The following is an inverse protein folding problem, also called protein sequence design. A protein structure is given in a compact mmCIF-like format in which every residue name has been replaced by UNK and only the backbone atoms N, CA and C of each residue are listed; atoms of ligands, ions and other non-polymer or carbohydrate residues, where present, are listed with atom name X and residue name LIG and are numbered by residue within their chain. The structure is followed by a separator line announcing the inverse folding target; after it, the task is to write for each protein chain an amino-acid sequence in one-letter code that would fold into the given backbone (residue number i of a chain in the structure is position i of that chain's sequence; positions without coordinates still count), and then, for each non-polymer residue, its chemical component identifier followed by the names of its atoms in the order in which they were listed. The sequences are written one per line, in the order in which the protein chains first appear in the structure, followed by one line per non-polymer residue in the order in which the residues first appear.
data_IF_960001707733
#
_entry.id   IF_960001707733
#
_cell.length_a   1.000
_cell.length_b   1.000
_cell.length_c   1.000
_cell.angle_alpha   90.00
_cell.angle_beta   90.00
_cell.angle_gamma   90.00
#
_symmetry.space_group_name_H-M   'P 1'
#
loop_
_entity.id
_entity.type
_entity.pdbx_description
1 polymer ?
#
# COMPACT_ATOMS: atom_id res chain seq x y z
N UNK A 1 16.56 0.53 -6.77
CA UNK A 1 15.94 0.44 -7.69
C UNK A 1 14.24 1.17 -8.01
N UNK A 2 14.43 2.01 -8.93
CA UNK A 2 13.18 2.80 -9.26
C UNK A 2 11.76 2.07 -9.75
N UNK A 3 10.88 2.86 -9.42
CA UNK A 3 9.35 2.21 -9.34
C UNK A 3 9.52 2.73 -11.20
N UNK A 4 9.39 1.86 -12.31
CA UNK A 4 9.20 2.21 -13.50
C UNK A 4 7.59 2.82 -13.94
N UNK A 5 7.49 3.96 -14.09
CA UNK A 5 6.33 4.37 -14.58
C UNK A 5 5.21 3.53 -15.30
N UNK A 6 5.00 2.29 -15.69
CA UNK A 6 4.18 1.52 -16.55
C UNK A 6 3.45 1.10 -15.45
N UNK A 7 4.24 0.96 -13.60
CA UNK A 7 3.72 0.22 -12.83
C UNK A 7 2.93 0.98 -12.04
N UNK A 8 3.41 2.23 -12.19
CA UNK A 8 2.63 3.40 -11.08
C UNK A 8 1.32 3.08 -10.91
N UNK A 9 0.83 3.18 -11.97
CA UNK A 9 -1.03 2.90 -11.80
C UNK A 9 -1.41 1.66 -11.48
N UNK A 10 -0.86 0.33 -11.67
CA UNK A 10 -1.24 -0.53 -11.14
C UNK A 10 -0.95 -0.76 -9.67
N UNK A 11 0.26 -0.27 -8.55
CA UNK A 11 0.35 -0.47 -7.72
C UNK A 11 -0.48 1.29 -6.78
N UNK A 12 -0.58 1.89 -7.84
CA UNK A 12 -1.81 2.86 -7.02
C UNK A 12 -2.74 2.36 -6.52
N UNK A 13 -3.99 1.09 -7.72
CA UNK A 13 -4.93 0.58 -7.73
C UNK A 13 -4.52 -0.40 -6.61
N UNK A 14 -3.68 -1.20 -6.81
CA UNK A 14 -3.43 -1.97 -6.14
C UNK A 14 -3.42 -1.57 -4.41
N UNK A 15 -2.63 -0.94 -4.30
CA UNK A 15 -2.56 0.06 -2.48
C UNK A 15 -3.85 0.35 -2.31
N UNK A 16 -4.57 1.43 -3.31
CA UNK A 16 -6.07 1.57 -2.54
C UNK A 16 -6.60 0.73 -2.45
N UNK A 17 -6.74 -0.43 -3.15
CA UNK A 17 -7.58 -1.34 -2.78
C UNK A 17 -7.34 -2.36 -1.73
N UNK A 18 -5.64 -2.71 -1.31
CA UNK A 18 -5.56 -2.89 0.13
C UNK A 18 -5.71 -2.34 1.47
N UNK A 19 -5.54 -0.65 0.80
CA UNK A 19 -6.05 0.30 1.91
C UNK A 19 -7.49 0.16 2.05
N UNK A 20 -8.77 0.05 1.45
CA UNK A 20 -10.18 -0.21 1.49
C UNK A 20 -10.26 -1.43 2.39
N UNK A 21 -9.49 -2.86 1.72
CA UNK A 21 -9.85 -3.80 3.13
C UNK A 21 -9.64 -3.43 4.03
N UNK A 22 -7.84 -3.11 4.22
CA UNK A 22 -7.47 -2.42 5.59
C UNK A 22 -8.46 -1.73 6.30
N UNK A 23 -9.12 -0.87 5.87
CA UNK A 23 -10.40 -0.35 6.57
C UNK A 23 -11.52 -1.17 6.78
N UNK A 24 -11.94 -2.02 5.83
CA UNK A 24 -12.58 -2.84 6.49
C UNK A 24 -12.30 -3.89 7.97
N UNK A 25 -10.96 -4.38 7.77
CA UNK A 25 -10.50 -4.74 8.96
C UNK A 25 -10.76 -4.40 10.36
N UNK A 26 -10.67 -2.78 10.67
CA UNK A 26 -11.43 -2.18 11.47
C UNK A 26 -12.49 -2.24 11.86
N UNK A 27 -13.30 -2.60 10.70
CA UNK A 27 -14.87 -2.88 11.15
C UNK A 27 -14.78 -4.43 11.98
N UNK A 28 -14.19 -5.32 11.16
CA UNK A 28 -14.38 -6.51 11.74
C UNK A 28 -14.05 -6.29 13.35
N UNK A 29 -12.76 -5.54 13.67
CA UNK A 29 -12.49 -5.33 14.77
C UNK A 29 -13.69 -4.95 15.71
N UNK A 30 -13.91 -3.98 15.56
CA UNK A 30 -15.45 -3.14 16.56
C UNK A 30 -16.23 -4.01 16.15
N UNK A 31 -16.92 -4.87 15.49
CA UNK A 31 -17.92 -6.13 15.62
C UNK A 31 -16.98 -7.06 16.97
N UNK A 32 -16.12 -7.61 16.53
CA UNK A 32 -15.67 -8.44 17.40
C UNK A 32 -15.61 -8.04 18.60
N UNK A 33 -14.87 -6.56 19.40
CA UNK A 33 -15.26 -6.00 19.99
C UNK A 33 -16.47 -5.26 21.10
N UNK A 34 -17.67 -5.59 20.20
CA UNK A 34 -19.21 -4.99 20.68
C UNK A 34 -19.28 -6.39 21.65
N UNK A 35 -19.38 -7.61 21.89
CA UNK A 35 -19.56 -8.46 22.58
C UNK A 35 -20.99 -9.09 21.62
N UNK A 36 -21.31 -8.41 20.31
CA UNK A 36 -22.29 -9.00 19.48
C UNK A 36 -22.13 -10.44 19.25
N UNK A 37 -23.24 -11.37 18.82
CA UNK A 37 -22.83 -12.91 18.25
C UNK A 37 -22.07 -12.59 16.93
N UNK A 38 -21.47 -13.46 17.15
CA UNK A 38 -20.28 -13.63 15.71
C UNK A 38 -20.95 -14.71 14.87
N UNK A 39 -21.64 -14.62 14.07
CA UNK A 39 -22.24 -16.00 13.25
C UNK A 39 -21.06 -16.29 12.43
N UNK A 40 -20.68 -17.81 11.58
CA UNK A 40 -19.87 -18.02 10.58
C UNK A 40 -20.08 -17.69 9.69
N UNK A 41 -21.18 -16.34 8.96
CA UNK A 41 -20.73 -16.36 7.86
C UNK A 41 -19.52 -14.94 8.30
N UNK A 42 -19.41 -13.82 9.36
CA UNK A 42 -18.84 -13.15 10.29
C UNK A 42 -17.25 -13.43 10.00
N UNK A 43 -17.40 -15.28 10.36
CA UNK A 43 -15.95 -15.51 10.77
C UNK A 43 -15.27 -16.13 8.74
N UNK A 44 -16.04 -16.63 8.05
CA UNK A 44 -16.31 -16.63 6.93
C UNK A 44 -15.22 -15.66 5.85
N UNK A 45 -15.93 -14.24 6.37
CA UNK A 45 -16.25 -12.86 5.63
C UNK A 45 -15.02 -12.61 6.02
N UNK A 46 -14.22 -12.70 7.49
CA UNK A 46 -13.03 -12.29 7.82
C UNK A 46 -11.43 -13.18 7.16
N UNK A 47 -11.73 -14.31 7.24
CA UNK A 47 -10.88 -15.19 6.52
C UNK A 47 -10.32 -14.84 4.75
N UNK A 48 -11.62 -14.65 4.33
CA UNK A 48 -11.62 -14.01 2.67
C UNK A 48 -11.07 -13.06 2.67
N UNK A 49 -11.29 -11.98 3.94
CA UNK A 49 -10.58 -10.50 3.72
C UNK A 49 -9.01 -10.92 4.18
N UNK A 50 -8.54 -11.63 5.10
CA UNK A 50 -7.17 -11.61 5.56
C UNK A 50 -6.31 -12.26 4.22
N UNK A 51 -6.92 -13.45 3.50
CA UNK A 51 -6.50 -13.87 2.33
C UNK A 51 -6.33 -13.05 1.13
N UNK A 52 -7.21 -12.14 1.11
CA UNK A 52 -7.10 -11.36 0.05
C UNK A 52 -6.21 -9.84 0.09
N UNK A 53 -5.59 -9.59 1.65
CA UNK A 53 -5.07 -8.69 2.03
C UNK A 53 -3.82 -9.45 2.15
N UNK A 54 -3.49 -10.60 2.03
CA UNK A 54 -2.12 -11.31 1.71
C UNK A 54 -1.92 -10.86 0.23
N UNK A 55 -3.01 -11.61 -0.63
CA UNK A 55 -2.74 -11.54 -1.84
C UNK A 55 -2.39 -10.53 -2.22
N UNK A 56 -2.78 -8.83 -1.66
CA UNK A 56 -2.52 -7.90 -2.56
C UNK A 56 -0.95 -7.43 -2.29
N UNK A 57 -0.97 -7.62 -1.10
CA UNK A 57 0.35 -7.76 -0.17
C UNK A 57 1.52 -7.78 -1.42
N UNK A 58 1.54 -9.05 -1.11
CA UNK A 58 2.62 -9.88 -2.16
C UNK A 58 3.00 -9.18 -3.55
N UNK A 59 1.80 -8.67 -4.12
CA UNK A 59 1.86 -7.95 -5.47
C UNK A 59 2.86 -7.03 -5.52
N UNK A 60 2.47 -5.87 -4.28
CA UNK A 60 2.90 -4.85 -3.82
C UNK A 60 4.25 -4.99 -2.97
N UNK A 61 4.58 -6.10 -2.74
CA UNK A 61 5.99 -6.09 -1.75
C UNK A 61 6.71 -6.13 -2.88
N UNK A 62 6.49 -6.90 -4.43
CA UNK A 62 8.05 -7.25 -5.06
C UNK A 62 7.72 -5.87 -5.75
N UNK A 63 6.86 -5.21 -5.92
CA UNK A 63 6.97 -3.81 -6.96
C UNK A 63 7.43 -2.82 -6.26
N UNK A 64 7.11 -2.32 -5.32
CA UNK A 64 6.94 -0.99 -4.42
C UNK A 64 8.92 -0.72 -3.59
N UNK A 65 9.06 0.19 -4.19
CA UNK A 65 11.13 0.53 -3.65
C UNK A 65 10.58 0.80 -2.22
N UNK A 66 11.94 0.16 -1.47
CA UNK A 66 12.01 0.71 0.08
C UNK A 66 11.60 2.19 0.48
N UNK A 67 11.74 3.18 -0.32
CA UNK A 67 11.31 4.42 -0.25
C UNK A 67 9.71 4.38 0.14
N UNK A 68 9.03 3.82 -0.72
CA UNK A 68 7.37 3.86 -0.71
C UNK A 68 6.90 2.67 0.14
N UNK A 69 7.46 1.87 0.77
CA UNK A 69 7.00 0.90 1.65
C UNK A 69 6.61 1.00 2.76
N UNK A 70 5.55 -0.31 3.11
CA UNK A 70 4.50 0.16 4.51
C UNK A 70 5.04 -0.89 5.20
N UNK A 71 4.54 -0.75 6.53
CA UNK A 71 5.17 -1.77 7.85
C UNK A 71 3.99 -2.94 7.46
N UNK A 72 3.90 -3.31 5.97
CA UNK A 72 3.46 -4.54 5.49
C UNK A 72 3.59 -6.41 6.59
N UNK A 73 4.61 -6.56 6.78
CA UNK A 73 5.30 -7.69 7.44
C UNK A 73 4.19 -7.33 8.76
N UNK A 74 4.35 -6.17 9.60
CA UNK A 74 3.86 -6.00 10.61
C UNK A 74 2.17 -6.38 10.83
N UNK A 75 1.53 -5.60 9.73
CA UNK A 75 0.46 -6.04 9.01
C UNK A 75 0.20 -7.77 9.38
N UNK A 76 0.29 -8.37 8.16
CA UNK A 76 0.53 -9.80 8.30
C UNK A 76 0.92 -10.58 9.47
N UNK A 77 1.71 -10.23 10.22
CA UNK A 77 2.18 -11.27 11.43
C UNK A 77 0.66 -9.90 12.36
N UNK A 78 0.05 -9.10 12.24
CA UNK A 78 -1.47 -8.79 13.11
C UNK A 78 -2.53 -9.79 12.62
N UNK A 79 -2.12 -9.96 11.49
CA UNK A 79 -3.27 -10.80 10.92
C UNK A 79 -3.44 -12.52 11.00
N UNK A 80 -2.25 -12.62 11.11
CA UNK A 80 -1.83 -14.04 11.76
C UNK A 80 -1.96 -14.03 12.95
N UNK A 81 -1.80 -13.72 14.00
CA UNK A 81 -2.27 -13.46 15.31
C UNK A 81 -3.36 -13.32 16.03
N UNK A 82 -4.19 -12.36 14.84
CA UNK A 82 -5.75 -12.34 15.19
C UNK A 82 -6.11 -13.53 14.09
N UNK A 83 -6.36 -14.82 14.75
CA UNK A 83 -6.87 -15.97 14.21
C UNK A 83 -8.35 -16.07 13.65
N UNK A 84 -9.02 -15.75 14.50
CA UNK A 84 -10.98 -15.82 14.15
C UNK A 84 -10.88 -14.70 14.94
N UNK A 85 -12.35 -14.53 15.04
CA UNK A 85 -13.39 -13.12 15.01
C UNK A 85 -13.47 -13.24 16.44
N UNK A 86 -13.91 -14.78 16.76
CA UNK A 86 -14.48 -15.26 18.38
C UNK A 86 -12.85 -15.07 19.15
N UNK A 87 -11.62 -15.28 18.47
CA UNK A 87 -10.39 -15.20 19.45
C UNK A 87 -10.11 -13.73 19.68
N UNK A 88 -10.58 -13.06 18.20
CA UNK A 88 -10.74 -11.41 18.79
C UNK A 88 -11.59 -10.65 20.12
N UNK A 89 -12.73 -11.47 19.92
CA UNK A 89 -13.43 -11.08 21.38
C UNK A 89 -13.06 -11.50 22.59
N UNK A 90 -12.41 -12.57 22.34
CA UNK A 90 -11.86 -12.79 23.50
C UNK A 90 -10.33 -12.44 24.27
N UNK A 91 -10.10 -11.03 24.01
CA UNK A 91 -9.12 -10.18 23.82
C UNK A 91 -9.66 -9.73 25.60
N UNK A 92 -8.34 -9.45 26.14
CA UNK A 92 -8.00 -8.57 26.94
C UNK A 92 -8.37 -6.83 26.29
N UNK A 93 -8.98 -6.05 27.31
CA UNK A 93 -8.71 -4.25 26.64
C UNK A 93 -7.62 -3.89 26.44
N UNK A 94 -6.22 -4.28 26.88
CA UNK A 94 -5.02 -3.79 26.81
C UNK A 94 -4.53 -4.44 25.48
N UNK A 95 -5.67 -5.87 25.09
CA UNK A 95 -4.91 -6.22 23.44
C UNK A 95 -5.58 -5.92 22.43
N UNK A 96 -6.74 -5.29 22.80
CA UNK A 96 -7.59 -4.56 21.91
C UNK A 96 -7.13 -3.62 21.42
N UNK A 97 -6.66 -2.19 22.58
CA UNK A 97 -5.95 -0.93 22.47
C UNK A 97 -4.89 -1.21 21.58
N UNK A 98 -3.67 -1.98 21.87
CA UNK A 98 -2.43 -2.39 21.02
C UNK A 98 -3.14 -2.68 19.75
N UNK A 99 -3.89 -3.70 19.51
CA UNK A 99 -4.14 -4.23 18.16
C UNK A 99 -4.81 -2.74 17.44
N UNK A 100 -6.04 -2.08 17.67
CA UNK A 100 -6.11 -0.72 17.02
C UNK A 100 -5.49 0.18 16.41
N UNK A 101 -4.02 0.28 18.15
CA UNK A 101 -2.88 1.51 17.71
C UNK A 101 -2.13 0.68 16.70
N UNK A 102 -2.04 -0.61 16.82
CA UNK A 102 -0.83 -1.28 15.19
C UNK A 102 -1.87 -1.08 14.40
N UNK A 103 -2.94 -1.09 13.54
CA UNK A 103 -3.82 -1.36 12.93
C UNK A 103 -3.75 0.49 12.18
N UNK A 104 -3.84 1.37 13.24
CA UNK A 104 -3.72 2.75 13.05
C UNK A 104 -2.58 3.31 12.34
N UNK A 105 -1.14 2.87 12.76
CA UNK A 105 0.37 2.83 12.40
C UNK A 105 0.48 2.50 10.68
N UNK A 106 -0.25 1.33 10.39
CA UNK A 106 0.35 0.81 9.15
C UNK A 106 -0.94 1.44 8.32
N UNK A 107 -2.42 2.02 8.99
CA UNK A 107 -3.27 2.75 7.96
C UNK A 107 -2.45 4.03 7.47
N UNK A 108 -1.67 4.85 8.58
CA UNK A 108 -1.29 6.17 8.07
C UNK A 108 0.07 6.16 7.05
N UNK A 109 0.75 5.22 7.54
CA UNK A 109 2.05 4.85 6.48
C UNK A 109 1.81 3.94 4.72
N UNK A 110 0.51 3.26 4.92
CA UNK A 110 0.15 3.13 3.56
C UNK A 110 -0.72 4.12 2.93
N UNK A 111 -1.43 5.06 3.69
CA UNK A 111 -2.08 6.65 2.90
C UNK A 111 -0.76 6.66 2.79
N UNK A 112 0.06 7.48 2.88
CA UNK A 112 1.31 7.81 2.79
C UNK A 112 1.73 7.26 1.26
N UNK A 113 2.31 5.86 1.48
CA UNK A 113 2.58 5.25 -0.26
C UNK A 113 1.52 5.45 -1.13
N UNK A 114 0.36 5.43 -0.88
CA UNK A 114 -0.87 6.08 -1.97
C UNK A 114 -1.06 7.26 -2.51
N UNK A 115 -0.61 8.77 -1.27
CA UNK A 115 -0.44 9.97 -2.15
C UNK A 115 0.89 10.19 -2.71
N UNK A 116 2.14 9.09 -2.09
CA UNK A 116 2.82 9.04 -3.15
C UNK A 116 3.18 8.87 -4.43
N UNK A 117 2.15 7.86 -4.76
CA UNK A 117 1.76 7.06 -6.46
C UNK A 117 0.74 7.88 -6.72
N UNK A 118 0.29 8.55 -6.44
CA UNK A 118 -0.75 9.61 -6.65
C UNK A 118 -0.30 10.84 -7.61
N UNK A 119 1.01 11.50 -6.29
CA UNK A 119 1.72 12.23 -7.44
C UNK A 119 2.48 11.46 -8.24
N UNK A 120 3.10 10.63 -8.18
CA UNK A 120 3.70 9.42 -9.50
C UNK A 120 3.07 9.73 -10.83
N UNK A 121 1.92 9.57 -10.48
CA UNK A 121 0.58 9.37 -11.71
C UNK A 121 0.78 10.85 -11.90
N UNK A 122 0.64 11.73 -11.40
CA UNK A 122 0.65 13.19 -11.95
C UNK A 122 2.14 13.50 -13.12
N UNK A 123 2.83 12.40 -12.41
CA UNK A 123 4.04 12.85 -13.41
C UNK A 123 5.22 13.32 -13.03
N UNK A 124 5.25 13.53 -11.36
CA UNK A 124 5.62 13.88 -10.69
C UNK A 124 6.82 12.62 -9.75
N UNK A 125 7.99 12.44 -10.34
CA UNK A 125 8.82 11.40 -9.84
C UNK A 125 10.07 12.09 -8.94
N UNK A 126 9.98 11.88 -7.67
CA UNK A 126 10.99 12.63 -6.93
C UNK A 126 12.81 12.34 -6.96
N UNK A 127 12.74 11.23 -8.02
CA UNK A 127 14.18 10.71 -7.86
C UNK A 127 14.68 11.40 -9.35
N UNK A 128 13.82 11.49 -10.56
CA UNK A 128 13.99 12.17 -11.28
C UNK A 128 14.31 13.74 -10.68
N UNK A 129 13.42 13.75 -10.29
CA UNK A 129 13.56 15.91 -10.07
C UNK A 129 14.88 15.77 -9.41
N UNK A 130 15.47 14.88 -7.91
CA UNK A 130 16.69 14.83 -7.47
C UNK A 130 17.52 14.80 -8.75
N UNK A 131 17.63 14.04 -9.73
CA UNK A 131 18.80 13.89 -10.82
C UNK A 131 19.18 15.54 -11.64
N UNK A 132 17.66 15.88 -11.73
CA UNK A 132 17.65 17.37 -12.39
C UNK A 132 18.07 18.69 -11.58
N UNK A 133 17.95 18.60 -9.79
CA UNK A 133 18.51 19.44 -9.25
C UNK A 133 20.06 19.50 -8.79
N UNK A 134 20.53 18.03 -8.81
CA UNK A 134 21.92 17.81 -8.40
C UNK A 134 23.25 18.00 -9.36
N UNK A 135 22.52 18.02 -10.82
CA UNK A 135 23.39 18.20 -11.61
C UNK A 135 24.00 16.75 -12.34
N UNK A 136 23.79 15.99 -11.78
CA UNK A 136 24.46 14.68 -11.95
C UNK A 136 24.10 14.04 -13.27
N UNK A 137 23.17 14.53 -14.27
CA UNK A 137 22.75 13.85 -15.66
C UNK A 137 23.24 14.33 -16.81
N UNK A 138 23.91 15.33 -16.65
CA UNK A 138 24.90 16.29 -17.45
C UNK A 138 26.47 15.39 -17.67
N UNK A 139 26.37 13.39 -18.54
CA UNK A 139 27.01 12.91 -18.57
C UNK A 139 26.50 11.94 -20.09
N UNK A 140 26.87 12.62 -21.08
CA UNK A 140 27.12 11.54 -22.71
C UNK A 140 25.95 10.87 -22.89
N UNK A 141 24.89 11.47 -23.63
CA UNK A 141 24.10 10.26 -24.43
C UNK A 141 23.89 11.28 -25.85
N UNK A 142 24.68 10.99 -26.86
CA UNK A 142 24.14 11.60 -28.10
C UNK A 142 22.94 11.51 -28.53
N UNK A 143 22.02 12.63 -28.58
CA UNK A 143 21.38 13.44 -29.20
C UNK A 143 21.29 12.44 -31.03
N UNK A 144 19.79 11.64 -30.83
CA UNK A 144 19.47 11.71 -32.34
C UNK A 144 17.90 11.39 -32.33
N UNK A 145 17.32 12.73 -32.52
CA UNK A 145 15.89 12.97 -32.99
C UNK A 145 16.15 13.81 -33.90
N UNK A 146 15.61 13.75 -35.09
CA UNK A 146 16.35 14.72 -36.13
C UNK A 146 15.00 15.62 -36.67
N UNK A 147 14.87 16.95 -36.42
CA UNK A 147 13.70 17.91 -36.66
C UNK A 147 14.11 18.15 -38.37
N UNK A 148 13.18 17.65 -38.89
CA UNK A 148 13.21 18.25 -40.60
C UNK A 148 12.77 19.61 -40.45
N UNK A 149 14.13 20.06 -41.18
CA UNK A 149 13.80 21.31 -41.66
C UNK A 149 14.30 20.84 -43.57
N UNK A 150 13.15 21.51 -44.01
CA UNK A 150 12.73 22.15 -45.41
C UNK A 150 12.30 23.37 -45.56
N UNK A 151 12.95 24.71 -45.51
CA UNK A 151 12.99 26.38 -46.39
C UNK A 151 13.21 25.98 -47.60
N UNK A 152 11.89 26.58 -48.35
CA UNK A 152 11.86 27.57 -49.13
C UNK A 152 13.07 27.69 -50.42
N UNK A 153 13.12 27.05 -51.80
CA UNK A 153 13.64 27.52 -52.63
C UNK A 153 12.18 28.51 -53.45
#
# INVERSE_FOLDING_TARGET
MALNPQDVDEMHETTKKLLELWMRTKLVFLKAFSGEPITQEHENAYLQLKSEISRLYRVISDKLTPGLMFDGDKMLEMLKNAVTMEHLQRQSPAERSNLISAWHRIYIRMTRTLGALEVMQSGYYPHLHRALLTGKGAGKGKGRWGRSAKKAA
#
